data_IF_471941933387
#
_entry.id   IF_471941933387
#
_cell.length_a   1.000
_cell.length_b   1.000
_cell.length_c   1.000
_cell.angle_alpha   90.00
_cell.angle_beta   90.00
_cell.angle_gamma   90.00
#
_symmetry.space_group_name_H-M   'P 1'
#
loop_
_entity.id
_entity.type
_entity.pdbx_description
1 polymer ?
#
# COMPACT_ATOMS: atom_id res chain seq x y z
N UNK A 1 16.00 -13.73 -0.82
CA UNK A 1 17.13 -13.67 -0.85
C UNK A 1 18.41 -12.43 -0.09
N UNK A 2 17.66 -11.30 -0.66
CA UNK A 2 18.63 -9.86 -0.07
C UNK A 2 18.11 -10.15 1.53
N UNK A 3 17.52 -10.03 2.46
CA UNK A 3 17.18 -10.05 3.81
C UNK A 3 18.31 -10.79 4.14
N UNK A 4 18.68 -11.84 3.96
CA UNK A 4 19.81 -13.17 4.83
C UNK A 4 21.08 -12.69 4.57
N UNK A 5 21.32 -12.07 3.38
CA UNK A 5 22.67 -11.59 3.14
C UNK A 5 22.44 -10.27 3.92
N UNK A 6 21.90 -9.05 4.44
CA UNK A 6 21.77 -7.88 5.74
C UNK A 6 22.47 -8.65 7.02
N UNK A 7 21.44 -9.92 6.87
CA UNK A 7 21.55 -11.18 8.50
C UNK A 7 23.11 -11.37 8.78
N UNK A 8 23.56 -11.50 7.07
CA UNK A 8 25.21 -12.18 7.39
C UNK A 8 26.21 -11.10 6.35
N UNK A 9 26.69 -10.07 6.90
CA UNK A 9 27.50 -9.96 6.17
C UNK A 9 29.24 -9.81 5.46
N UNK A 10 29.12 -10.40 6.46
CA UNK A 10 30.79 -11.53 6.09
C UNK A 10 30.36 -12.46 4.75
N UNK A 11 29.50 -12.95 4.77
CA UNK A 11 29.53 -13.74 3.48
C UNK A 11 28.72 -12.77 2.06
N UNK A 12 29.03 -11.47 2.26
CA UNK A 12 28.94 -10.70 0.96
C UNK A 12 30.34 -10.64 0.25
N UNK A 13 31.51 -10.78 1.20
CA UNK A 13 32.97 -10.84 0.75
C UNK A 13 32.96 -12.68 -0.32
N UNK A 14 32.20 -13.75 0.39
CA UNK A 14 32.46 -14.58 -0.36
C UNK A 14 31.63 -14.83 -1.96
N UNK A 15 31.02 -13.56 -2.36
CA UNK A 15 30.28 -14.05 -3.40
C UNK A 15 31.42 -12.80 -4.62
N UNK A 16 31.43 -13.16 -5.85
CA UNK A 16 31.76 -13.40 -7.49
C UNK A 16 31.33 -11.70 -7.48
N UNK A 17 32.25 -10.91 -8.26
CA UNK A 17 31.82 -9.27 -8.37
C UNK A 17 31.12 -8.98 -9.19
N UNK A 18 31.14 -9.73 -9.97
CA UNK A 18 30.25 -9.74 -11.31
C UNK A 18 28.26 -10.41 -11.09
N UNK A 19 28.16 -10.80 -9.93
CA UNK A 19 26.94 -11.09 -9.06
C UNK A 19 26.34 -10.04 -8.82
N UNK A 20 25.00 -9.61 -9.32
CA UNK A 20 24.08 -8.48 -9.50
C UNK A 20 22.82 -9.07 -8.11
N UNK A 21 22.79 -8.32 -7.82
CA UNK A 21 21.60 -8.40 -6.35
C UNK A 21 20.18 -7.93 -6.70
N UNK A 22 19.10 -8.91 -6.67
CA UNK A 22 18.18 -8.30 -6.59
C UNK A 22 17.58 -8.44 -5.28
N UNK A 23 17.49 -6.50 -4.69
CA UNK A 23 17.61 -6.46 -3.73
C UNK A 23 16.28 -5.93 -3.33
N UNK A 24 14.79 -7.13 -2.89
CA UNK A 24 13.79 -7.09 -2.59
C UNK A 24 13.50 -6.06 -1.32
N UNK A 25 12.52 -5.28 -1.52
CA UNK A 25 11.99 -4.96 -0.20
C UNK A 25 9.92 -4.03 -0.15
N UNK A 26 9.53 -4.19 0.23
CA UNK A 26 8.49 -3.93 0.17
C UNK A 26 7.37 -3.43 1.27
N UNK A 27 8.02 -3.00 2.02
CA UNK A 27 7.50 -2.18 3.24
C UNK A 27 7.49 -0.79 3.07
N UNK A 28 7.22 0.35 3.40
CA UNK A 28 7.00 1.36 3.36
C UNK A 28 8.50 1.61 4.36
N UNK A 29 9.14 2.53 3.71
CA UNK A 29 10.02 2.89 4.70
C UNK A 29 10.48 4.76 4.48
N UNK A 30 11.27 5.18 5.50
CA UNK A 30 11.34 6.65 5.17
C UNK A 30 12.90 6.84 5.00
N UNK A 31 13.81 5.69 4.90
CA UNK A 31 15.07 5.61 4.17
C UNK A 31 14.93 3.62 3.73
N UNK A 32 15.61 3.58 2.68
CA UNK A 32 16.06 2.30 2.18
C UNK A 32 17.66 2.18 2.15
N UNK A 33 18.42 3.06 2.68
CA UNK A 33 20.08 3.53 2.99
C UNK A 33 20.54 2.01 3.15
N UNK A 34 19.83 1.40 4.81
CA UNK A 34 20.21 0.19 5.86
C UNK A 34 20.37 -1.09 4.86
N UNK A 35 19.37 -0.80 4.09
CA UNK A 35 19.08 -2.28 3.05
C UNK A 35 20.21 -2.03 1.42
N UNK A 36 20.39 -1.05 1.47
CA UNK A 36 21.17 -0.36 -0.10
C UNK A 36 22.62 -0.38 0.56
N UNK A 37 22.97 0.32 1.22
CA UNK A 37 24.35 0.47 1.28
C UNK A 37 25.46 -0.61 1.96
N UNK A 38 25.15 -1.64 2.70
CA UNK A 38 25.79 -2.54 2.72
C UNK A 38 26.30 -3.58 1.31
N UNK A 39 25.58 -3.92 0.63
CA UNK A 39 25.86 -4.22 -0.56
C UNK A 39 27.00 -3.36 -1.47
N UNK A 40 26.49 -1.87 -1.42
CA UNK A 40 27.54 -0.91 -2.13
C UNK A 40 28.91 -0.82 -1.61
N UNK A 41 28.66 -1.28 -0.25
CA UNK A 41 30.22 -0.74 0.38
C UNK A 41 31.06 -2.18 0.14
N UNK A 42 30.06 -3.53 -0.06
CA UNK A 42 31.01 -4.66 -0.48
C UNK A 42 31.16 -4.45 -1.96
N UNK A 43 31.11 -3.54 -2.80
CA UNK A 43 31.22 -3.35 -4.15
C UNK A 43 30.49 -4.39 -5.03
N UNK A 44 29.11 -4.89 -4.25
CA UNK A 44 28.33 -5.77 -5.46
C UNK A 44 27.24 -4.61 -6.61
N UNK A 45 27.01 -5.08 -7.28
CA UNK A 45 26.17 -4.35 -8.07
C UNK A 45 24.62 -4.73 -7.64
N UNK A 46 23.34 -3.83 -7.35
CA UNK A 46 22.45 -4.15 -7.54
C UNK A 46 21.34 -3.69 -8.30
N UNK A 47 20.05 -4.39 -8.22
CA UNK A 47 18.71 -3.84 -8.70
C UNK A 47 17.74 -3.57 -7.44
N UNK A 48 17.25 -2.01 -7.45
CA UNK A 48 16.55 -1.98 -6.42
C UNK A 48 15.00 -3.11 -7.06
N UNK A 49 14.11 -3.94 -6.27
CA UNK A 49 13.07 -4.38 -6.42
C UNK A 49 11.93 -4.37 -5.20
N UNK A 50 11.16 -2.81 -5.47
CA UNK A 50 10.19 -2.51 -4.84
C UNK A 50 8.89 -3.31 -5.52
N UNK A 51 7.48 -3.33 -5.18
CA UNK A 51 6.61 -4.37 -5.15
C UNK A 51 5.11 -3.41 -5.01
N UNK A 52 4.45 -3.87 -6.68
CA UNK A 52 3.81 -2.99 -6.59
C UNK A 52 1.90 -3.30 -5.41
N UNK A 53 2.09 -4.50 -4.91
CA UNK A 53 1.53 -4.39 -3.55
C UNK A 53 0.05 -5.36 -3.83
N UNK A 54 0.54 -6.69 -4.63
CA UNK A 54 -1.06 -7.02 -5.38
C UNK A 54 -1.11 -8.50 -4.84
N UNK A 55 -0.11 -9.15 -4.17
CA UNK A 55 -0.56 -9.92 -3.70
C UNK A 55 -1.33 -10.09 -2.47
N UNK A 56 -2.54 -11.17 -2.34
CA UNK A 56 -3.30 -11.44 -1.46
C UNK A 56 -4.59 -9.88 -0.77
N UNK A 57 -4.37 -9.55 -2.64
CA UNK A 57 -5.42 -8.46 -2.65
C UNK A 57 -6.17 -8.38 -3.66
N UNK A 58 -7.51 -8.75 -3.85
CA UNK A 58 -8.36 -8.74 -4.49
C UNK A 58 -8.28 -6.97 -5.53
N UNK A 59 -7.74 -6.30 -5.31
CA UNK A 59 -7.27 -4.73 -5.49
C UNK A 59 -6.43 -4.36 -4.86
N UNK A 60 -5.18 -3.84 -5.66
CA UNK A 60 -3.58 -3.97 -5.58
C UNK A 60 -3.44 -2.58 -4.15
N UNK A 61 -2.99 -2.80 -3.05
CA UNK A 61 -2.84 -1.59 -2.17
C UNK A 61 -1.82 -1.14 -2.83
N UNK A 62 -2.17 0.17 -3.34
CA UNK A 62 -1.89 1.09 -4.32
C UNK A 62 -1.34 2.32 -3.39
N UNK A 63 -1.63 2.51 -2.29
CA UNK A 63 -0.73 3.35 -1.02
C UNK A 63 0.38 2.87 -0.63
N UNK A 64 0.78 1.46 -0.69
CA UNK A 64 2.13 1.01 -0.44
C UNK A 64 2.94 1.19 -1.30
N UNK A 65 2.25 0.42 -2.50
CA UNK A 65 3.15 0.38 -3.53
C UNK A 65 3.80 1.51 -4.39
N UNK A 66 2.70 2.62 -4.45
CA UNK A 66 3.80 4.00 -4.85
C UNK A 66 4.14 4.81 -3.65
N UNK A 67 4.18 4.66 -2.30
CA UNK A 67 5.64 4.91 -1.35
C UNK A 67 6.22 3.87 -1.34
N UNK A 68 6.44 3.08 -1.25
CA UNK A 68 7.09 1.86 -1.20
C UNK A 68 8.26 2.45 -2.73
N UNK A 69 7.66 2.33 -3.66
CA UNK A 69 8.46 2.60 -4.71
C UNK A 69 9.12 4.20 -5.25
N UNK A 70 8.21 4.88 -5.11
CA UNK A 70 9.34 6.04 -5.17
C UNK A 70 9.59 6.16 -4.44
N UNK A 71 10.31 5.88 -2.74
CA UNK A 71 11.17 5.74 -2.44
C UNK A 71 12.52 5.13 -2.38
N UNK A 72 12.21 4.25 -2.52
CA UNK A 72 13.25 2.90 -2.39
C UNK A 72 14.29 3.57 -3.95
N UNK A 73 13.29 3.51 -5.07
CA UNK A 73 13.83 4.07 -6.55
C UNK A 73 14.76 5.65 -6.09
N UNK A 74 14.24 6.19 -5.57
CA UNK A 74 15.11 7.43 -4.79
C UNK A 74 15.96 7.67 -4.20
N UNK A 75 15.93 6.46 -3.37
CA UNK A 75 17.50 5.81 -2.54
C UNK A 75 18.24 5.33 -3.45
N UNK A 76 18.18 4.49 -4.51
CA UNK A 76 18.84 3.08 -5.26
C UNK A 76 19.55 4.44 -6.20
N UNK A 77 18.96 5.49 -6.22
CA UNK A 77 19.35 6.42 -7.49
C UNK A 77 20.57 7.08 -6.54
N UNK A 78 20.53 7.42 -5.67
CA UNK A 78 21.67 7.95 -4.53
C UNK A 78 22.77 7.15 -4.29
N UNK A 79 22.47 5.76 -4.47
CA UNK A 79 23.42 4.47 -3.95
C UNK A 79 24.44 3.99 -4.58
N UNK A 80 25.55 4.28 -4.50
CA UNK A 80 26.41 3.27 -5.56
C UNK A 80 26.47 1.78 -5.62
N UNK A 81 26.72 1.26 -6.98
CA UNK A 81 26.12 -0.02 -7.52
C UNK A 81 24.60 -0.10 -7.47
N UNK A 82 23.71 0.43 -7.07
CA UNK A 82 22.47 0.71 -7.53
C UNK A 82 22.57 0.92 -9.32
N UNK A 83 22.51 0.00 -9.96
CA UNK A 83 22.48 -0.53 -11.70
C UNK A 83 20.84 -0.25 -12.58
N UNK A 84 19.67 -0.39 -11.37
CA UNK A 84 18.86 -0.42 -12.27
C UNK A 84 17.24 -0.98 -11.19
N UNK A 85 16.34 -0.98 -11.98
CA UNK A 85 15.19 -1.21 -10.95
C UNK A 85 14.34 -2.61 -11.78
N UNK A 86 14.08 -4.14 -11.46
CA UNK A 86 13.08 -5.09 -11.02
C UNK A 86 11.95 -4.70 -10.57
N UNK A 87 10.80 -4.23 -10.59
CA UNK A 87 9.77 -3.59 -10.45
C UNK A 87 9.06 -5.29 -10.15
N UNK A 88 8.21 -5.75 -9.07
CA UNK A 88 7.79 -6.72 -8.70
C UNK A 88 6.35 -6.95 -8.50
N UNK A 89 5.57 -7.72 -9.16
CA UNK A 89 4.29 -8.29 -9.55
C UNK A 89 4.40 -9.70 -9.61
N UNK A 90 3.65 -10.20 -8.13
CA UNK A 90 3.48 -11.09 -7.39
C UNK A 90 2.60 -12.28 -7.73
N UNK A 91 1.24 -11.57 -7.53
CA UNK A 91 -0.25 -12.26 -7.71
C UNK A 91 -0.18 -13.80 -6.87
N UNK A 92 0.34 -14.16 -5.92
CA UNK A 92 0.55 -15.19 -5.19
C UNK A 92 -0.45 -15.91 -4.85
N UNK A 93 -1.80 -15.77 -5.23
CA UNK A 93 -3.03 -16.64 -4.71
C UNK A 93 -3.75 -16.96 -6.25
N UNK A 94 -3.47 -15.98 -6.80
CA UNK A 94 -4.42 -15.62 -8.59
C UNK A 94 -5.67 -15.29 -8.22
N UNK A 95 -5.63 -14.14 -6.95
CA UNK A 95 -7.36 -13.52 -6.88
C UNK A 95 -6.90 -12.23 -7.45
N UNK A 96 -5.88 -11.27 -7.55
CA UNK A 96 -5.71 -10.17 -8.10
C UNK A 96 -5.65 -10.40 -9.36
N UNK A 97 -6.58 -9.22 -10.30
CA UNK A 97 -6.58 -9.30 -11.35
C UNK A 97 -5.68 -8.07 -12.07
N UNK A 98 -4.45 -8.68 -12.85
CA UNK A 98 -3.48 -7.77 -12.84
C UNK A 98 -3.61 -6.40 -13.54
N UNK A 99 -4.78 -6.56 -14.45
CA UNK A 99 -5.44 -5.39 -15.47
C UNK A 99 -5.60 -4.44 -14.08
N UNK A 100 -5.76 -4.40 -12.74
CA UNK A 100 -5.78 -3.39 -11.51
C UNK A 100 -4.48 -3.20 -11.44
N UNK A 101 -3.26 -3.77 -11.64
CA UNK A 101 -2.23 -3.44 -11.47
C UNK A 101 -1.03 -2.29 -12.02
N UNK A 102 -1.51 -1.86 -13.42
CA UNK A 102 -1.37 -0.85 -13.97
C UNK A 102 -1.09 0.21 -13.73
N UNK A 103 -1.78 0.50 -12.76
CA UNK A 103 -1.36 1.95 -11.73
C UNK A 103 -0.33 1.79 -11.41
N UNK A 104 0.46 1.11 -10.63
CA UNK A 104 1.47 1.05 -9.78
C UNK A 104 2.71 0.71 -9.94
N UNK A 105 2.32 -0.32 -11.27
CA UNK A 105 3.45 -0.78 -12.43
C UNK A 105 4.03 0.84 -12.83
N UNK A 106 2.98 1.38 -13.93
CA UNK A 106 3.68 2.62 -14.67
C UNK A 106 3.81 3.86 -13.64
N UNK A 107 3.66 3.44 -11.90
CA UNK A 107 4.45 4.75 -11.48
C UNK A 107 5.32 4.24 -11.43
N UNK A 108 5.94 2.69 -11.20
CA UNK A 108 7.20 2.85 -10.75
C UNK A 108 7.95 3.05 -12.17
N UNK A 109 7.74 2.99 -13.30
CA UNK A 109 8.59 3.30 -14.79
C UNK A 109 8.03 4.73 -14.78
N UNK A 110 7.64 5.75 -14.07
CA UNK A 110 7.38 6.77 -13.71
C UNK A 110 9.04 7.36 -12.86
N UNK A 111 9.09 6.37 -12.18
CA UNK A 111 9.80 6.73 -10.81
C UNK A 111 11.02 6.43 -11.62
N UNK A 112 11.23 5.06 -12.58
CA UNK A 112 12.33 5.07 -12.77
C UNK A 112 13.00 6.09 -14.03
N UNK A 113 12.47 6.84 -14.67
CA UNK A 113 12.94 7.69 -15.91
C UNK A 113 12.98 9.22 -14.78
N UNK A 114 12.72 9.85 -14.33
CA UNK A 114 12.82 11.01 -13.15
C UNK A 114 13.54 10.42 -11.89
N UNK A 115 14.90 11.82 -12.58
CA UNK A 115 15.59 11.79 -11.32
C UNK A 115 15.04 12.02 -9.38
N UNK A 116 15.57 11.41 -8.54
CA UNK A 116 15.11 12.11 -7.33
C UNK A 116 14.03 11.00 -7.12
N UNK A 117 13.10 11.70 -6.10
CA UNK A 117 11.92 10.87 -5.29
C UNK A 117 10.81 11.79 -6.16
N UNK A 118 10.06 11.02 -7.13
CA UNK A 118 8.89 10.89 -8.00
C UNK A 118 7.98 11.29 -6.97
N UNK A 119 6.75 12.45 -7.48
CA UNK A 119 5.78 12.37 -6.63
C UNK A 119 4.24 11.67 -7.19
N UNK A 120 3.80 11.26 -6.63
CA UNK A 120 2.82 10.36 -7.44
C UNK A 120 1.47 11.10 -7.65
N UNK A 121 1.59 12.59 -7.01
CA UNK A 121 0.20 13.50 -7.77
C UNK A 121 0.35 13.83 -9.48
N UNK A 122 1.48 14.24 -9.52
CA UNK A 122 1.81 14.07 -10.96
C UNK A 122 1.73 13.43 -11.92
N UNK A 123 1.39 11.78 -11.71
CA UNK A 123 1.26 10.71 -12.44
C UNK A 123 -0.37 10.65 -12.25
N UNK A 124 -0.55 10.97 -10.99
CA UNK A 124 -2.47 10.38 -10.78
C UNK A 124 -3.16 11.69 -11.44
N UNK A 125 -2.73 12.94 -11.89
CA UNK A 125 -3.72 13.42 -12.69
C UNK A 125 -3.53 13.24 -14.02
N UNK A 126 -2.22 12.57 -14.35
CA UNK A 126 -2.38 12.37 -16.21
C UNK A 126 -2.38 10.39 -16.41
N UNK A 127 -2.47 9.72 -15.48
CA UNK A 127 -2.65 8.46 -15.40
C UNK A 127 -3.83 8.48 -16.43
N UNK A 128 -5.01 8.93 -16.49
CA UNK A 128 -6.56 8.21 -17.19
C UNK A 128 -5.62 8.99 -18.45
N UNK A 129 -4.97 9.92 -18.82
CA UNK A 129 -5.03 10.23 -20.41
C UNK A 129 -4.00 9.39 -20.71
N UNK A 130 -2.65 9.68 -20.34
CA UNK A 130 -1.56 8.25 -20.56
C UNK A 130 -1.39 7.36 -20.99
N UNK A 131 -2.43 6.34 -20.54
CA UNK A 131 -2.97 5.06 -20.07
C UNK A 131 -3.93 4.99 -21.30
N UNK A 132 -4.87 5.58 -20.95
CA UNK A 132 -6.28 5.05 -21.91
C UNK A 132 -6.46 5.95 -23.18
N UNK A 133 -6.14 7.58 -23.03
CA UNK A 133 -6.61 8.55 -23.71
C UNK A 133 -7.43 9.09 -23.09
N UNK A 134 -8.05 9.09 -22.25
CA UNK A 134 -9.14 9.26 -21.34
C UNK A 134 -8.84 10.21 -20.65
N UNK A 135 -9.26 11.64 -21.44
CA UNK A 135 -9.10 13.31 -20.44
C UNK A 135 -10.26 13.35 -19.05
N UNK A 136 -11.19 12.78 -18.95
CA UNK A 136 -11.79 12.62 -17.53
C UNK A 136 -11.09 12.10 -16.54
N UNK A 137 -11.71 13.09 -15.48
CA UNK A 137 -11.34 12.82 -13.61
C UNK A 137 -11.93 11.81 -13.34
N UNK A 138 -12.70 11.06 -14.22
CA UNK A 138 -13.21 9.79 -13.92
C UNK A 138 -13.18 9.06 -12.90
N UNK A 139 -11.99 8.38 -13.91
CA UNK A 139 -11.44 6.77 -13.63
C UNK A 139 -10.02 7.08 -12.11
N UNK A 140 -9.63 8.60 -11.95
CA UNK A 140 -8.31 8.64 -11.24
C UNK A 140 -9.31 8.47 -9.94
N UNK A 141 -10.53 9.87 -9.75
CA UNK A 141 -11.30 9.46 -8.83
C UNK A 141 -11.67 7.75 -8.01
N UNK A 142 -12.03 7.33 -9.13
CA UNK A 142 -12.16 5.50 -9.06
C UNK A 142 -11.44 4.76 -8.24
N UNK A 143 -10.34 4.87 -8.47
CA UNK A 143 -8.89 4.77 -7.99
C UNK A 143 -9.10 5.20 -6.99
N UNK A 144 -9.05 6.67 -6.23
CA UNK A 144 -8.96 7.17 -4.99
C UNK A 144 -10.20 6.68 -4.29
N UNK A 145 -11.03 6.45 -4.49
CA UNK A 145 -12.20 5.30 -3.69
C UNK A 145 -11.95 4.19 -3.31
N UNK A 146 -11.43 3.32 -4.43
CA UNK A 146 -10.82 2.02 -4.40
C UNK A 146 -9.93 2.03 -3.61
N UNK A 147 -8.93 2.55 -3.45
CA UNK A 147 -8.05 3.16 -2.64
C UNK A 147 -7.99 3.36 -0.87
N UNK A 148 -9.11 3.79 -1.11
CA UNK A 148 -9.42 4.64 0.46
C UNK A 148 -10.54 3.05 0.88
N UNK A 149 -11.24 2.40 0.36
CA UNK A 149 -11.93 1.31 0.15
C UNK A 149 -11.05 0.14 1.32
N UNK A 150 -9.44 0.03 0.51
CA UNK A 150 -8.43 -0.98 1.41
C UNK A 150 -8.13 -0.59 2.61
N UNK A 151 -8.28 0.83 3.09
CA UNK A 151 -7.83 1.35 4.24
C UNK A 151 -8.87 1.15 5.09
N UNK A 152 -10.56 1.04 4.54
CA UNK A 152 -11.49 0.42 5.24
C UNK A 152 -11.38 -1.26 6.12
N UNK A 153 -10.64 -2.07 4.80
CA UNK A 153 -10.81 -3.46 5.14
C UNK A 153 -9.91 -4.08 5.51
N UNK A 154 -8.67 -3.53 5.79
CA UNK A 154 -7.65 -3.46 6.48
C UNK A 154 -8.05 -3.67 7.77
N UNK A 155 -7.63 -4.93 8.59
CA UNK A 155 -7.25 -5.13 9.91
C UNK A 155 -5.83 -5.07 10.40
N UNK A 156 -5.02 -5.09 9.92
CA UNK A 156 -3.73 -4.80 10.42
C UNK A 156 -2.58 -3.71 9.66
N UNK A 157 -1.93 -3.14 9.46
CA UNK A 157 -0.78 -2.55 8.66
C UNK A 157 -0.36 -3.16 7.59
N UNK A 158 -0.36 -4.70 7.75
CA UNK A 158 -0.15 -5.39 6.33
C UNK A 158 -1.19 -6.66 6.38
N UNK A 159 -2.20 -6.27 6.26
CA UNK A 159 -3.54 -7.76 6.29
C UNK A 159 -3.48 -7.26 4.87
N UNK A 160 -3.61 -8.66 4.20
CA UNK A 160 -3.61 -8.51 3.18
C UNK A 160 -5.78 -9.04 2.88
N UNK A 161 -6.30 -8.02 1.98
CA UNK A 161 -7.58 -8.14 2.29
C UNK A 161 -8.86 -8.95 1.62
N UNK A 162 -7.91 -9.77 0.75
CA UNK A 162 -7.87 -11.08 -0.33
C UNK A 162 -9.34 -11.81 0.75
N UNK A 163 -8.38 -12.14 1.88
CA UNK A 163 -9.58 -13.42 3.08
C UNK A 163 -10.94 -12.71 3.27
N UNK A 164 -11.23 -11.74 3.01
CA UNK A 164 -12.71 -10.88 3.92
C UNK A 164 -13.39 -11.27 2.56
N UNK A 165 -12.93 -11.27 1.41
CA UNK A 165 -13.73 -11.38 0.08
C UNK A 165 -14.30 -12.89 -0.11
N UNK A 166 -13.41 -14.24 0.38
CA UNK A 166 -14.17 -15.39 0.73
C UNK A 166 -14.57 -15.77 2.06
N UNK A 167 -14.50 -14.75 3.06
CA UNK A 167 -15.15 -14.84 4.51
C UNK A 167 -16.70 -14.95 4.15
N UNK A 168 -17.13 -16.06 5.08
CA UNK A 168 -18.65 -16.41 5.14
C UNK A 168 -18.94 -15.31 6.06
N UNK A 169 -19.73 -14.15 5.29
CA UNK A 169 -20.22 -13.23 5.96
C UNK A 169 -21.56 -13.69 7.42
N UNK A 170 -21.98 -14.31 7.67
CA UNK A 170 -22.47 -15.07 7.88
C UNK A 170 -22.09 -16.11 9.54
N UNK A 171 -21.21 -16.18 9.72
CA UNK A 171 -19.89 -17.04 10.74
C UNK A 171 -20.14 -16.34 11.84
N UNK A 172 -20.59 -16.73 12.60
CA UNK A 172 -21.01 -16.39 14.24
C UNK A 172 -19.48 -15.54 14.98
N UNK A 173 -18.04 -15.90 14.16
CA UNK A 173 -17.07 -15.54 14.31
C UNK A 173 -16.11 -14.39 14.08
N UNK A 174 -16.79 -14.20 13.38
CA UNK A 174 -16.51 -12.72 12.15
C UNK A 174 -17.45 -11.60 12.75
N UNK A 175 -18.20 -11.73 13.04
CA UNK A 175 -18.87 -10.72 13.81
C UNK A 175 -18.43 -10.10 14.58
N UNK A 176 -17.82 -11.10 15.99
CA UNK A 176 -16.98 -10.12 16.71
C UNK A 176 -15.44 -9.28 16.07
N UNK A 177 -14.47 -10.00 15.12
CA UNK A 177 -13.80 -8.64 14.80
C UNK A 177 -14.44 -7.74 13.91
N UNK A 178 -15.58 -8.28 13.19
CA UNK A 178 -16.08 -6.79 11.94
C UNK A 178 -17.18 -6.14 12.97
N UNK A 179 -17.12 -6.14 14.15
CA UNK A 179 -18.08 -5.21 15.54
C UNK A 179 -17.09 -4.89 15.76
N UNK A 180 -15.76 -5.27 16.40
CA UNK A 180 -15.35 -4.64 17.47
C UNK A 180 -14.54 -3.27 16.64
N UNK A 181 -13.95 -3.20 16.09
CA UNK A 181 -13.44 -2.00 16.09
C UNK A 181 -13.55 -0.83 14.51
N UNK A 182 -14.53 -0.66 14.15
CA UNK A 182 -14.32 0.56 13.44
C UNK A 182 -16.32 1.47 13.34
N UNK A 183 -15.71 2.08 14.15
CA UNK A 183 -17.13 3.24 13.91
C UNK A 183 -17.64 3.76 12.97
N UNK A 184 -16.86 4.21 12.15
CA UNK A 184 -17.01 4.51 10.85
C UNK A 184 -18.11 3.66 9.85
N UNK A 185 -18.37 2.58 9.94
CA UNK A 185 -19.02 1.81 9.07
C UNK A 185 -20.26 1.64 8.98
N UNK A 186 -20.67 2.36 10.38
CA UNK A 186 -22.39 2.53 10.65
C UNK A 186 -22.67 3.61 10.00
N UNK A 187 -21.91 4.86 10.34
CA UNK A 187 -22.54 6.05 9.54
C UNK A 187 -22.47 6.61 7.72
N UNK A 188 -21.52 5.37 6.99
CA UNK A 188 -21.38 4.97 5.68
C UNK A 188 -22.62 4.35 5.00
N UNK A 189 -23.20 3.51 5.73
CA UNK A 189 -24.61 2.42 5.60
C UNK A 189 -25.30 3.42 5.60
N UNK A 190 -25.76 4.28 6.50
CA UNK A 190 -27.18 5.39 6.58
C UNK A 190 -26.87 6.18 5.75
N UNK A 191 -25.66 6.71 4.82
CA UNK A 191 -25.65 8.07 3.80
C UNK A 191 -25.66 7.26 2.23
N UNK A 192 -25.36 6.16 1.94
CA UNK A 192 -25.56 5.08 0.93
C UNK A 192 -27.12 4.74 0.66
N UNK A 193 -27.95 4.36 1.46
CA UNK A 193 -29.27 4.12 1.47
C UNK A 193 -29.74 5.74 0.76
N UNK A 194 -29.97 6.13 -0.04
CA UNK A 194 -31.52 6.92 -0.45
C UNK A 194 -32.42 7.06 0.17
N UNK A 195 -32.81 6.45 1.40
CA UNK A 195 -33.86 6.83 2.11
C UNK A 195 -34.06 6.66 3.63
N UNK A 196 -32.71 7.34 4.36
CA UNK A 196 -33.09 7.76 5.86
C UNK A 196 -34.00 8.87 5.72
N UNK A 197 -35.20 8.32 6.66
CA UNK A 197 -36.17 9.52 6.71
C UNK A 197 -35.28 10.12 8.12
N UNK A 198 -36.07 11.38 8.28
CA UNK A 198 -35.48 12.42 9.17
C UNK A 198 -35.41 12.16 10.64
N UNK A 199 -36.48 11.27 11.17
CA UNK A 199 -36.35 10.65 12.17
C UNK A 199 -35.09 9.88 12.67
N UNK A 200 -34.52 9.35 11.64
CA UNK A 200 -33.25 8.39 12.20
C UNK A 200 -31.65 8.75 12.07
N UNK A 201 -31.88 10.30 11.45
CA UNK A 201 -30.48 11.28 11.89
C UNK A 201 -30.77 11.78 13.13
N UNK A 202 -32.02 11.69 14.07
CA UNK A 202 -32.24 12.15 15.32
C UNK A 202 -31.61 11.63 16.45
N UNK A 203 -32.00 10.44 16.06
CA UNK A 203 -31.42 9.41 16.78
C UNK A 203 -29.76 9.40 17.32
N UNK A 204 -29.27 8.86 15.82
CA UNK A 204 -27.89 8.86 15.85
C UNK A 204 -26.97 10.05 16.61
N UNK A 205 -27.35 11.71 16.25
CA UNK A 205 -26.92 12.23 16.79
C UNK A 205 -26.85 12.92 18.35
N UNK A 206 -28.12 11.94 18.86
CA UNK A 206 -28.48 11.82 20.69
C UNK A 206 -27.85 10.62 21.54
N UNK A 207 -27.64 9.42 20.20
CA UNK A 207 -26.43 8.31 20.61
C UNK A 207 -25.08 9.74 20.87
N UNK A 208 -24.59 10.19 20.23
CA UNK A 208 -23.18 10.52 20.33
C UNK A 208 -22.93 11.53 21.73
N UNK A 209 -23.93 12.24 21.99
CA UNK A 209 -23.92 13.41 23.34
C UNK A 209 -24.08 12.60 24.48
N UNK A 210 -24.57 10.94 24.58
CA UNK A 210 -24.38 10.50 25.69
C UNK A 210 -23.25 9.84 26.48
N UNK A 211 -22.31 9.54 25.52
CA UNK A 211 -21.09 8.85 25.86
C UNK A 211 -19.92 9.67 25.75
N UNK A 212 -20.07 11.30 25.86
CA UNK A 212 -18.81 12.21 26.32
C UNK A 212 -19.33 12.27 27.75
N UNK A 213 -19.71 11.80 28.70
CA UNK A 213 -20.29 12.35 30.15
C UNK A 213 -19.72 11.90 31.30
N UNK A 214 -18.46 10.53 30.85
CA UNK A 214 -18.04 9.54 31.76
C UNK A 214 -17.00 9.57 31.83
N UNK A 215 -15.45 10.85 31.69
CA UNK A 215 -14.35 11.11 32.70
C UNK A 215 -14.05 11.95 32.80
N UNK A 216 -14.32 12.79 34.15
CA UNK A 216 -13.54 13.43 34.86
C UNK A 216 -13.61 13.73 36.13
N UNK A 217 -12.88 12.90 37.20
CA UNK A 217 -13.06 13.09 38.67
C UNK A 217 -11.99 12.48 39.18
N UNK A 218 -11.10 13.82 38.85
CA UNK A 218 -9.80 13.45 39.96
C UNK A 218 -10.76 14.57 41.50
N UNK A 219 -10.23 13.86 42.66
CA UNK A 219 -10.84 14.03 43.97
C UNK A 219 -9.56 14.94 44.39
N UNK A 220 -9.53 15.87 45.16
CA UNK A 220 -9.09 16.44 45.94
C UNK A 220 -7.72 15.95 47.07
#
# INVERSE_FOLDING_TARGET
>A
MGRFLLQHPSAMALFPKDVVIANWHYRVRDSYDVYLQPFARAGLCQFVSPGDSNWGEIYPDITTAVKNTGRYVADGQRTSGVIGVLDTVWNDDGETLFNATWYPVLFGVVACWQSGFSQERRFHDRFAWAFFGDDAQRLVRDIDDLRSADSDTATTPSDSSDYQFWSDPFAVHIRIAAQIDNPRRESERCTSTRGCSSAARRTCTTRWRNTTRAACNWRR
#
